data_IF_217316928119
#
_entry.id   IF_217316928119
#
_cell.length_a   1.000
_cell.length_b   1.000
_cell.length_c   1.000
_cell.angle_alpha   90.00
_cell.angle_beta   90.00
_cell.angle_gamma   90.00
#
_symmetry.space_group_name_H-M   'P 1'
#
loop_
_entity.id
_entity.type
_entity.pdbx_description
1 polymer ?
#
# COMPACT_ATOMS: atom_id res chain seq x y z
N UNK A 1 39.38 -77.13 6.55
CA UNK A 1 38.95 -76.91 7.78
C UNK A 1 39.43 -75.65 8.26
N UNK A 2 38.50 -75.08 8.52
CA UNK A 2 37.88 -73.63 9.64
C UNK A 2 39.08 -72.23 9.69
N UNK A 3 38.52 -71.38 9.90
CA UNK A 3 37.23 -70.40 10.30
C UNK A 3 37.81 -69.51 11.48
N UNK A 4 37.97 -68.88 11.69
CA UNK A 4 37.52 -67.83 12.77
C UNK A 4 38.19 -66.61 12.46
N UNK A 5 37.60 -65.51 12.09
CA UNK A 5 36.56 -64.16 12.60
C UNK A 5 37.48 -63.67 13.30
N UNK A 6 37.65 -62.13 13.08
CA UNK A 6 37.64 -60.80 14.21
C UNK A 6 37.28 -60.11 13.41
N UNK A 7 36.21 -59.30 14.39
CA UNK A 7 34.84 -58.21 13.89
C UNK A 7 35.71 -56.68 13.52
N UNK A 8 34.99 -56.68 11.86
CA UNK A 8 34.93 -55.39 11.65
C UNK A 8 33.87 -54.13 11.68
N UNK A 9 32.54 -54.62 12.54
CA UNK A 9 31.40 -54.00 13.12
C UNK A 9 31.49 -52.87 13.93
N UNK A 10 32.39 -52.99 14.47
CA UNK A 10 32.34 -51.62 15.86
C UNK A 10 33.04 -50.23 15.28
N UNK A 11 33.59 -50.21 14.21
CA UNK A 11 34.41 -49.04 13.98
C UNK A 11 33.37 -47.93 13.11
N UNK A 12 32.56 -48.66 12.08
CA UNK A 12 31.55 -48.13 11.31
C UNK A 12 30.26 -48.07 11.73
N UNK A 13 30.26 -48.39 13.40
CA UNK A 13 28.38 -47.64 14.17
C UNK A 13 28.86 -46.21 14.97
N UNK A 14 30.09 -45.58 15.12
CA UNK A 14 30.72 -44.62 15.48
C UNK A 14 30.81 -43.03 14.62
N UNK A 15 31.40 -43.77 13.42
CA UNK A 15 30.59 -42.62 12.41
C UNK A 15 29.47 -42.29 11.81
N UNK A 16 28.65 -43.25 12.10
CA UNK A 16 27.05 -42.94 11.71
C UNK A 16 26.30 -42.48 12.49
N UNK A 17 26.63 -42.68 13.64
CA UNK A 17 26.35 -41.63 15.19
C UNK A 17 26.34 -40.25 15.28
N UNK A 18 27.49 -40.02 14.77
CA UNK A 18 28.46 -38.59 14.78
C UNK A 18 27.71 -37.09 13.53
N UNK A 19 27.10 -38.26 12.49
CA UNK A 19 26.31 -37.50 11.27
C UNK A 19 24.70 -37.30 10.96
N UNK A 20 24.29 -38.14 12.63
CA UNK A 20 22.97 -38.12 12.59
C UNK A 20 22.26 -36.69 13.33
N UNK A 21 23.39 -36.26 14.38
CA UNK A 21 22.88 -34.90 15.40
C UNK A 21 22.85 -33.64 14.72
N UNK A 22 23.50 -33.50 13.46
CA UNK A 22 23.74 -32.20 12.54
C UNK A 22 22.75 -31.72 11.99
N UNK A 23 21.32 -32.67 12.11
CA UNK A 23 20.57 -32.53 10.87
C UNK A 23 18.90 -32.27 11.48
N UNK A 24 19.17 -32.19 12.56
CA UNK A 24 17.61 -31.95 13.79
C UNK A 24 17.06 -30.73 13.97
N UNK A 25 18.02 -29.52 13.31
CA UNK A 25 17.45 -28.42 13.52
C UNK A 25 16.67 -27.57 12.28
N UNK A 26 15.99 -28.12 11.54
CA UNK A 26 15.25 -27.86 10.61
C UNK A 26 13.88 -28.56 10.45
N UNK A 27 13.15 -27.68 11.82
CA UNK A 27 11.61 -27.93 11.31
C UNK A 27 10.89 -27.66 9.82
N UNK A 28 10.68 -28.71 9.74
CA UNK A 28 10.03 -28.57 8.07
C UNK A 28 8.89 -27.79 8.14
N UNK A 29 8.49 -26.63 8.18
CA UNK A 29 7.41 -25.98 8.20
C UNK A 29 6.68 -27.40 7.14
N UNK A 30 5.33 -27.20 7.59
CA UNK A 30 4.66 -28.36 7.11
C UNK A 30 4.30 -27.58 5.32
N UNK A 31 4.93 -28.65 4.38
CA UNK A 31 5.28 -28.26 3.07
C UNK A 31 3.99 -27.35 2.14
N UNK A 32 2.74 -27.46 2.64
CA UNK A 32 1.75 -27.50 2.43
C UNK A 32 0.99 -26.00 2.86
N UNK A 33 1.46 -25.20 3.93
CA UNK A 33 0.79 -24.09 4.24
C UNK A 33 1.47 -22.79 3.44
N UNK A 34 1.40 -23.51 2.25
CA UNK A 34 1.81 -21.82 1.33
C UNK A 34 1.65 -20.47 2.28
N UNK A 35 0.34 -19.98 2.55
CA UNK A 35 -0.18 -18.73 3.20
C UNK A 35 0.96 -18.59 4.18
N UNK A 36 1.63 -19.44 5.58
CA UNK A 36 2.57 -19.30 5.99
C UNK A 36 4.18 -18.69 5.30
N UNK A 37 4.45 -19.34 4.36
CA UNK A 37 5.69 -19.24 3.79
C UNK A 37 5.41 -18.49 3.08
N UNK A 38 4.56 -17.73 2.19
CA UNK A 38 4.29 -16.63 1.49
C UNK A 38 5.15 -15.10 2.41
N UNK A 39 3.82 -15.20 3.93
CA UNK A 39 3.98 -14.35 4.75
C UNK A 39 5.10 -14.35 5.63
N UNK A 40 5.78 -14.63 5.14
CA UNK A 40 7.19 -14.87 6.33
C UNK A 40 8.40 -14.59 5.04
N UNK A 41 8.53 -14.62 3.84
CA UNK A 41 9.36 -13.69 3.02
C UNK A 41 8.73 -12.91 2.71
N UNK A 42 7.27 -12.05 2.64
CA UNK A 42 7.06 -10.69 2.32
C UNK A 42 7.69 -10.58 4.23
N UNK A 43 7.50 -11.13 4.94
CA UNK A 43 8.14 -10.08 6.25
C UNK A 43 9.41 -9.93 5.97
N UNK A 44 10.50 -10.75 5.79
CA UNK A 44 12.20 -10.93 5.59
C UNK A 44 11.95 -10.03 4.23
N UNK A 45 11.07 -9.01 3.52
CA UNK A 45 11.35 -8.38 2.21
C UNK A 45 11.91 -9.39 0.99
N UNK A 46 11.93 -10.20 1.23
CA UNK A 46 12.26 -11.16 -0.07
C UNK A 46 10.89 -11.60 -0.76
N UNK A 47 10.77 -10.28 -1.85
CA UNK A 47 9.68 -9.73 -2.66
C UNK A 47 9.93 -11.16 -3.48
N UNK A 48 10.86 -11.34 -4.30
CA UNK A 48 11.08 -12.50 -5.62
C UNK A 48 11.15 -14.09 -5.34
N UNK A 49 11.13 -14.57 -4.33
CA UNK A 49 10.96 -15.98 -3.39
C UNK A 49 9.24 -16.00 -2.91
N UNK A 50 8.71 -14.39 -2.30
CA UNK A 50 7.28 -14.60 -2.41
C UNK A 50 6.56 -14.71 -3.56
N UNK A 51 7.40 -14.09 -4.64
CA UNK A 51 6.58 -14.01 -5.70
C UNK A 51 5.96 -15.51 -6.57
N UNK A 52 7.36 -16.46 -6.06
CA UNK A 52 6.91 -17.65 -6.73
C UNK A 52 6.31 -18.52 -6.57
N UNK A 53 6.00 -18.71 -4.92
CA UNK A 53 5.00 -19.03 -4.19
C UNK A 53 3.58 -18.85 -3.98
N UNK A 54 3.06 -17.14 -4.40
CA UNK A 54 2.36 -16.87 -4.51
C UNK A 54 1.70 -17.74 -5.59
N UNK A 55 2.85 -17.45 -6.85
CA UNK A 55 2.05 -17.85 -8.06
C UNK A 55 1.65 -19.96 -7.97
N UNK A 56 2.44 -20.50 -7.43
CA UNK A 56 2.31 -21.94 -6.77
C UNK A 56 1.25 -22.08 -6.05
N UNK A 57 1.17 -21.30 -5.09
CA UNK A 57 0.02 -21.68 -4.62
C UNK A 57 -1.41 -21.29 -5.09
N UNK A 58 -2.02 -20.14 -5.95
CA UNK A 58 -2.60 -20.37 -6.81
C UNK A 58 -3.26 -21.26 -7.69
N UNK A 59 -1.80 -21.96 -8.62
CA UNK A 59 -2.13 -22.73 -9.36
C UNK A 59 -2.48 -24.15 -8.24
N UNK A 60 -1.80 -24.29 -7.59
CA UNK A 60 -2.96 -25.66 -6.65
C UNK A 60 -3.65 -25.50 -6.05
N UNK A 61 -4.62 -24.12 -5.95
CA UNK A 61 -5.68 -23.74 -5.80
C UNK A 61 -6.91 -24.05 -6.79
N UNK A 62 -6.26 -23.60 -7.91
CA UNK A 62 -6.84 -23.53 -9.51
C UNK A 62 -7.13 -25.21 -10.03
N UNK A 63 -6.19 -26.22 -9.58
CA UNK A 63 -6.78 -27.30 -9.86
C UNK A 63 -7.77 -27.78 -8.83
N UNK A 64 -7.60 -27.55 -7.54
CA UNK A 64 -9.16 -27.47 -6.69
C UNK A 64 -10.22 -27.08 -7.13
N UNK A 65 -10.05 -26.08 -7.25
CA UNK A 65 -11.32 -25.21 -7.07
C UNK A 65 -11.31 -23.45 -7.91
N UNK A 66 -11.83 -23.40 -8.81
CA UNK A 66 -11.57 -22.10 -9.73
C UNK A 66 -12.99 -21.43 -8.90
N UNK A 67 -12.45 -20.68 -7.71
CA UNK A 67 -12.86 -20.00 -7.02
C UNK A 67 -12.47 -18.55 -7.64
N UNK A 68 -13.39 -16.92 -7.49
CA UNK A 68 -13.19 -16.10 -8.01
C UNK A 68 -12.68 -15.51 -6.77
N UNK A 69 -13.10 -15.85 -5.69
CA UNK A 69 -12.07 -15.51 -4.15
C UNK A 69 -10.62 -15.54 -4.25
N UNK A 70 -10.31 -16.82 -4.72
CA UNK A 70 -8.47 -17.44 -4.99
C UNK A 70 -7.99 -16.58 -5.71
N UNK A 71 -9.10 -15.76 -7.17
CA UNK A 71 -8.29 -14.71 -7.27
C UNK A 71 -8.11 -13.58 -7.00
N UNK A 72 -9.08 -13.41 -6.63
CA UNK A 72 -8.81 -12.09 -5.89
C UNK A 72 -7.69 -11.89 -4.95
N UNK A 73 -7.31 -13.13 -3.67
CA UNK A 73 -6.87 -13.15 -3.08
C UNK A 73 -5.37 -13.26 -3.59
N UNK A 74 -5.07 -13.98 -4.77
CA UNK A 74 -3.76 -14.01 -5.64
C UNK A 74 -3.63 -12.58 -6.24
N UNK A 75 -4.58 -11.63 -6.49
CA UNK A 75 -4.16 -10.36 -6.84
C UNK A 75 -3.69 -9.89 -6.42
N UNK A 76 -4.12 -9.46 -4.67
CA UNK A 76 -4.13 -8.95 -3.38
C UNK A 76 -2.31 -9.38 -2.95
N UNK A 77 -2.13 -10.37 -3.25
CA UNK A 77 -0.62 -10.71 -2.92
C UNK A 77 0.45 -10.52 -3.80
N UNK A 78 -0.07 -10.81 -5.50
CA UNK A 78 0.90 -9.80 -6.64
C UNK A 78 0.39 -8.30 -6.41
N UNK A 79 -0.14 -7.59 -5.60
CA UNK A 79 -0.24 -6.28 -5.32
C UNK A 79 0.80 -5.76 -4.20
N UNK A 80 1.01 -6.77 -3.28
CA UNK A 80 1.88 -6.46 -2.28
C UNK A 80 3.86 -6.59 -2.77
N UNK A 81 3.89 -7.84 -3.71
CA UNK A 81 5.09 -8.13 -4.41
C UNK A 81 5.27 -6.74 -5.59
N UNK A 82 4.48 -5.86 -5.95
CA UNK A 82 4.73 -4.65 -6.69
C UNK A 82 4.41 -5.08 -8.04
N UNK A 83 4.22 -5.81 -8.52
CA UNK A 83 3.72 -6.48 -9.80
C UNK A 83 2.71 -6.19 -10.76
N UNK A 84 2.52 -4.72 -10.87
CA UNK A 84 1.24 -4.19 -10.89
C UNK A 84 0.70 -4.16 -12.60
N UNK A 85 2.31 -4.60 -13.38
CA UNK A 85 1.80 -4.71 -14.67
C UNK A 85 0.86 -5.97 -14.99
N UNK A 86 1.61 -6.99 -14.41
CA UNK A 86 0.74 -8.68 -14.58
C UNK A 86 -0.41 -8.38 -13.89
N UNK A 87 -0.97 -7.39 -12.30
CA UNK A 87 -2.26 -7.09 -12.15
C UNK A 87 -3.10 -6.88 -13.07
N UNK A 88 -2.71 -5.60 -13.43
CA UNK A 88 -3.45 -4.67 -14.90
C UNK A 88 -3.91 -5.92 -15.80
N UNK A 89 -3.19 -6.65 -16.45
CA UNK A 89 -3.31 -7.69 -17.51
C UNK A 89 -4.39 -8.87 -16.88
N UNK A 90 -4.35 -9.21 -15.87
CA UNK A 90 -4.95 -10.16 -15.38
C UNK A 90 -6.47 -9.92 -15.30
N UNK A 91 -6.54 -8.66 -14.22
CA UNK A 91 -8.22 -7.92 -14.12
C UNK A 91 -8.37 -7.84 -15.88
N UNK A 92 -7.74 -7.09 -16.30
CA UNK A 92 -8.75 -6.74 -17.47
C UNK A 92 -8.81 -7.86 -18.51
N UNK A 93 -7.79 -8.66 -18.85
CA UNK A 93 -8.44 -10.04 -19.18
C UNK A 93 -9.42 -10.87 -19.11
N UNK A 94 -9.57 -10.75 -18.20
CA UNK A 94 -11.19 -11.80 -17.23
C UNK A 94 -12.01 -10.37 -17.39
N UNK A 95 -12.04 -9.02 -17.82
CA UNK A 95 -13.19 -8.17 -17.79
C UNK A 95 -13.66 -8.19 -16.26
N UNK A 96 -12.91 -8.09 -15.53
CA UNK A 96 -13.68 -7.61 -13.65
C UNK A 96 -13.56 -6.11 -13.06
N UNK A 97 -13.07 -5.73 -14.23
CA UNK A 97 -12.83 -4.32 -13.65
C UNK A 97 -14.34 -3.49 -13.69
N UNK A 98 -15.34 -3.64 -14.48
CA UNK A 98 -16.43 -2.87 -13.85
C UNK A 98 -17.38 -4.16 -13.28
N UNK A 99 -17.20 -5.74 -12.15
CA UNK A 99 -18.11 -6.29 -11.82
C UNK A 99 -17.62 -6.02 -10.20
N UNK A 100 -16.76 -5.77 -9.64
CA UNK A 100 -16.78 -5.63 -8.40
C UNK A 100 -15.95 -4.44 -8.09
N UNK A 101 -15.71 -3.88 -6.72
CA UNK A 101 -14.68 -2.86 -6.40
C UNK A 101 -13.85 -3.26 -5.86
N UNK A 102 -13.11 -4.57 -5.63
CA UNK A 102 -12.28 -5.44 -5.34
C UNK A 102 -11.32 -5.04 -6.73
N UNK A 103 -12.02 -5.51 -7.60
CA UNK A 103 -10.98 -6.00 -8.94
C UNK A 103 -10.78 -4.29 -9.41
N UNK A 104 -11.98 -3.34 -9.39
CA UNK A 104 -11.65 -1.71 -9.56
C UNK A 104 -11.12 -1.20 -8.84
N UNK A 105 -10.54 -1.65 -7.45
CA UNK A 105 -9.31 -1.37 -6.59
C UNK A 105 -7.81 -1.73 -6.89
N UNK A 106 -7.84 -2.82 -7.06
CA UNK A 106 -6.31 -3.27 -7.57
C UNK A 106 -6.06 -2.72 -9.04
N UNK A 107 -7.17 -3.08 -9.62
CA UNK A 107 -6.47 -2.21 -11.47
C UNK A 107 -6.46 -1.03 -11.29
N UNK A 108 -7.24 0.08 -10.14
CA UNK A 108 -7.19 1.51 -10.31
C UNK A 108 -5.55 1.37 -9.72
N UNK A 109 -5.25 1.17 -8.55
CA UNK A 109 -3.92 1.09 -7.85
C UNK A 109 -2.83 0.88 -8.69
N UNK A 110 -2.93 -0.29 -9.79
CA UNK A 110 -1.83 -0.66 -10.61
C UNK A 110 -1.74 0.41 -11.68
N UNK A 111 -2.86 0.73 -11.98
CA UNK A 111 -2.36 2.00 -12.77
C UNK A 111 -1.99 3.21 -12.70
N UNK A 112 -1.80 3.52 -11.42
CA UNK A 112 -1.80 4.55 -10.71
C UNK A 112 -0.02 4.16 -10.34
N UNK A 113 0.05 3.06 -10.34
CA UNK A 113 2.00 3.33 -9.82
C UNK A 113 2.53 2.56 -11.65
N UNK A 114 1.58 2.73 -11.98
CA UNK A 114 2.11 2.51 -13.30
C UNK A 114 1.95 4.09 -14.09
N UNK A 115 1.73 5.19 -13.68
CA UNK A 115 1.74 6.16 -14.21
C UNK A 115 0.54 6.44 -15.21
N UNK A 116 -0.78 5.63 -15.10
CA UNK A 116 -1.41 5.85 -16.46
C UNK A 116 -2.98 6.48 -15.92
N UNK A 117 -2.42 7.96 -15.11
CA UNK A 117 -3.50 8.96 -14.43
C UNK A 117 -4.45 9.13 -15.81
N UNK A 118 -4.44 9.61 -16.76
CA UNK A 118 -5.61 9.86 -17.54
C UNK A 118 -6.39 8.52 -18.13
N UNK A 119 -5.92 7.57 -17.82
CA UNK A 119 -6.97 6.06 -18.07
C UNK A 119 -7.92 5.76 -16.91
N UNK A 120 -6.94 5.78 -15.52
CA UNK A 120 -8.16 6.03 -14.28
C UNK A 120 -9.14 6.81 -14.41
N UNK A 121 -9.18 8.05 -14.68
CA UNK A 121 -10.19 9.16 -14.93
C UNK A 121 -11.04 8.88 -15.90
N UNK A 122 -10.83 8.01 -16.92
CA UNK A 122 -11.78 7.78 -17.77
C UNK A 122 -12.50 6.45 -17.89
N UNK A 123 -11.89 5.17 -16.58
CA UNK A 123 -13.12 4.28 -16.65
C UNK A 123 -14.20 4.27 -15.85
N UNK A 124 -15.51 3.61 -16.64
CA UNK A 124 -16.52 3.57 -16.19
C UNK A 124 -17.18 2.24 -14.82
N UNK A 125 -16.40 2.91 -14.03
CA UNK A 125 -16.54 2.62 -12.61
C UNK A 125 -17.82 3.40 -11.66
N UNK A 126 -18.47 4.26 -12.16
CA UNK A 126 -19.36 5.01 -11.19
C UNK A 126 -20.29 4.19 -10.82
N UNK A 127 -21.09 3.08 -11.47
CA UNK A 127 -22.18 1.91 -10.99
C UNK A 127 -21.48 1.34 -9.50
N UNK A 128 -20.36 0.74 -9.50
CA UNK A 128 -19.91 0.46 -8.66
C UNK A 128 -19.57 1.49 -7.13
N UNK A 129 -19.99 2.59 -7.05
CA UNK A 129 -19.83 3.52 -5.99
C UNK A 129 -20.73 3.45 -4.87
N UNK A 130 -20.55 3.53 -3.48
CA UNK A 130 -21.39 3.86 -2.54
C UNK A 130 -21.68 4.97 -2.46
N UNK A 131 -21.29 5.82 -3.04
CA UNK A 131 -22.11 7.62 -2.93
C UNK A 131 -22.36 7.91 -3.92
N UNK A 132 -23.71 8.61 -4.74
CA UNK A 132 -23.77 9.36 -5.20
C UNK A 132 -22.67 10.90 -5.86
N UNK A 133 -22.95 11.21 -6.89
CA UNK A 133 -21.68 12.54 -6.98
C UNK A 133 -20.32 12.15 -7.17
N UNK A 134 -20.30 11.55 -6.90
CA UNK A 134 -18.72 11.20 -7.20
C UNK A 134 -17.86 11.62 -8.39
N UNK A 135 -16.81 12.10 -8.34
CA UNK A 135 -16.17 12.69 -10.05
C UNK A 135 -15.80 11.17 -10.01
N UNK A 136 -16.29 10.03 -10.98
CA UNK A 136 -15.50 9.44 -11.57
C UNK A 136 -16.68 8.93 -12.58
N UNK A 137 -16.41 8.89 -13.83
CA UNK A 137 -16.83 8.11 -14.98
C UNK A 137 -18.18 7.46 -14.89
N UNK A 138 -19.56 7.52 -14.83
CA UNK A 138 -20.86 6.39 -14.98
C UNK A 138 -20.75 6.38 -16.68
N UNK A 139 -20.94 4.99 -16.69
CA UNK A 139 -21.18 4.02 -18.51
C UNK A 139 -21.96 4.50 -18.92
N UNK A 140 -21.87 4.97 -20.10
CA UNK A 140 -23.30 5.41 -20.90
C UNK A 140 -24.40 4.60 -21.06
N UNK A 141 -25.43 4.55 -20.74
CA UNK A 141 -26.21 3.73 -20.73
C UNK A 141 -26.76 3.71 -22.37
N UNK A 142 -26.36 4.49 -23.38
CA UNK A 142 -26.87 4.64 -24.56
C UNK A 142 -25.12 3.58 -25.70
N UNK A 143 -24.13 2.91 -25.23
CA UNK A 143 -23.45 2.27 -26.16
C UNK A 143 -23.36 0.88 -25.65
N UNK A 144 -24.64 0.24 -26.00
CA UNK A 144 -24.65 -1.20 -26.37
C UNK A 144 -23.47 -2.07 -26.83
N UNK A 145 -22.00 -1.82 -26.83
CA UNK A 145 -21.27 -2.50 -27.09
C UNK A 145 -20.41 -2.86 -26.19
N UNK A 146 -20.57 -2.22 -24.94
CA UNK A 146 -19.93 -2.22 -23.86
C UNK A 146 -20.29 -3.28 -23.18
N UNK A 147 -21.71 -3.57 -22.88
CA UNK A 147 -22.70 -4.51 -22.50
C UNK A 147 -22.42 -5.98 -23.10
N UNK A 148 -22.03 -6.60 -24.59
CA UNK A 148 -21.71 -7.35 -24.91
C UNK A 148 -20.13 -7.62 -24.67
N UNK A 149 -18.91 -7.39 -24.24
CA UNK A 149 -18.20 -7.70 -24.08
C UNK A 149 -18.11 -7.91 -22.45
N UNK A 150 -19.17 -7.06 -21.69
CA UNK A 150 -19.27 -8.09 -20.17
C UNK A 150 -20.20 -9.23 -20.06
N UNK A 151 -20.60 -9.05 -21.32
CA UNK A 151 -21.83 -10.57 -20.95
C UNK A 151 -20.80 -11.86 -21.32
N UNK A 152 -19.11 -11.62 -21.81
CA UNK A 152 -18.23 -13.10 -22.17
C UNK A 152 -18.04 -13.09 -20.73
N UNK A 153 -17.82 -12.54 -19.42
CA UNK A 153 -17.46 -12.73 -17.92
C UNK A 153 -18.55 -13.56 -17.36
N UNK A 154 -18.09 -14.57 -16.58
CA UNK A 154 -19.33 -15.52 -15.85
C UNK A 154 -20.05 -14.28 -14.85
N UNK A 155 -21.35 -14.62 -14.81
CA UNK A 155 -21.48 -13.98 -13.70
C UNK A 155 -21.32 -13.95 -12.17
N UNK A 156 -21.28 -12.86 -11.47
CA UNK A 156 -20.56 -13.60 -9.94
C UNK A 156 -21.44 -14.55 -9.38
N UNK A 157 -21.29 -15.56 -8.42
CA UNK A 157 -22.01 -16.39 -7.65
C UNK A 157 -22.46 -15.38 -6.31
N UNK A 158 -23.71 -15.94 -6.05
CA UNK A 158 -24.12 -15.07 -4.86
C UNK A 158 -23.02 -15.15 -3.67
N UNK A 159 -22.11 -16.34 -3.35
CA UNK A 159 -21.37 -16.75 -2.71
C UNK A 159 -19.99 -15.96 -2.57
N UNK A 160 -19.77 -15.91 -4.15
CA UNK A 160 -18.46 -15.27 -4.66
C UNK A 160 -18.92 -13.32 -3.64
N UNK A 161 -19.74 -13.40 -4.55
CA UNK A 161 -20.44 -11.75 -4.02
C UNK A 161 -20.10 -11.36 -2.49
N UNK A 162 -21.04 -12.11 -1.84
CA UNK A 162 -20.84 -12.05 -0.28
C UNK A 162 -19.22 -12.62 0.15
N UNK A 163 -18.42 -12.86 -0.54
CA UNK A 163 -16.96 -13.64 0.06
C UNK A 163 -16.51 -11.81 0.07
N UNK A 164 -16.71 -11.39 -1.46
CA UNK A 164 -15.97 -10.26 -1.87
C UNK A 164 -16.51 -9.22 -1.58
N UNK A 165 -17.22 -8.62 -1.19
CA UNK A 165 -17.98 -7.96 -0.04
C UNK A 165 -17.26 -7.83 1.26
N UNK A 166 -17.18 -8.86 1.92
CA UNK A 166 -16.47 -9.51 3.23
C UNK A 166 -15.21 -9.07 3.10
N UNK A 167 -14.16 -8.90 1.71
CA UNK A 167 -13.18 -8.30 1.45
C UNK A 167 -13.27 -6.87 1.83
N UNK A 168 -13.71 -6.67 0.87
CA UNK A 168 -13.74 -4.93 0.70
C UNK A 168 -14.35 -4.58 1.90
N UNK A 169 -14.83 -4.96 2.66
CA UNK A 169 -15.44 -4.68 3.92
C UNK A 169 -14.56 -4.81 5.07
N UNK A 170 -13.46 -5.79 4.86
CA UNK A 170 -12.42 -5.94 6.19
C UNK A 170 -11.12 -5.19 5.68
N UNK A 171 -10.83 -4.66 4.19
CA UNK A 171 -9.83 -4.18 3.97
C UNK A 171 -10.20 -2.93 3.86
N UNK A 172 -11.18 -2.02 4.09
CA UNK A 172 -12.03 -0.36 3.09
C UNK A 172 -10.97 -0.04 2.20
N UNK A 173 -11.69 -1.33 1.42
CA UNK A 173 -11.09 -0.80 -0.35
C UNK A 173 -11.52 0.14 -0.61
N UNK A 174 -12.87 0.71 -0.63
CA UNK A 174 -13.58 1.75 -1.18
C UNK A 174 -13.01 3.17 -0.72
N UNK A 175 -12.82 3.24 0.34
CA UNK A 175 -11.89 4.52 1.27
C UNK A 175 -10.11 4.47 0.04
N UNK A 176 -9.99 3.16 0.35
CA UNK A 176 -8.27 3.19 -0.44
C UNK A 176 -8.66 3.22 -1.91
N UNK A 177 -9.50 2.84 -2.37
CA UNK A 177 -9.72 3.28 -3.87
C UNK A 177 -9.90 5.00 -4.18
N UNK A 178 -10.95 5.90 -3.29
CA UNK A 178 -11.02 7.00 -3.04
C UNK A 178 -9.89 7.72 -2.35
N UNK A 179 -8.75 7.25 -2.08
CA UNK A 179 -7.43 7.97 -2.11
C UNK A 179 -6.59 7.97 -2.82
N UNK A 180 -6.84 6.84 -4.17
CA UNK A 180 -6.25 7.09 -4.92
C UNK A 180 -6.25 8.03 -6.26
N UNK A 181 -8.05 7.42 -6.31
CA UNK A 181 -8.75 8.80 -7.22
C UNK A 181 -8.18 10.27 -6.91
N UNK A 182 -8.35 10.60 -5.47
CA UNK A 182 -8.01 11.68 -4.82
C UNK A 182 -6.65 12.32 -5.08
N UNK A 183 -5.50 11.57 -5.26
CA UNK A 183 -4.07 11.20 -5.62
C UNK A 183 -4.29 11.47 -7.11
N UNK A 184 -5.01 11.34 -7.73
CA UNK A 184 -4.34 11.08 -9.29
C UNK A 184 -5.39 12.50 -9.74
N UNK A 185 -6.22 12.84 -9.66
CA UNK A 185 -7.09 13.86 -9.61
C UNK A 185 -6.12 15.47 -8.91
N UNK A 186 -5.24 15.03 -7.54
CA UNK A 186 -4.55 15.91 -7.28
C UNK A 186 -3.20 16.52 -8.44
N UNK A 187 -2.66 15.38 -9.01
CA UNK A 187 -1.69 14.92 -9.94
C UNK A 187 -2.18 15.76 -11.37
N UNK A 188 -3.44 15.50 -11.68
CA UNK A 188 -4.24 16.21 -12.86
C UNK A 188 -4.68 17.45 -12.60
N UNK A 189 -4.21 18.33 -11.05
CA UNK A 189 -4.15 19.66 -10.99
C UNK A 189 -6.11 19.97 -10.76
N UNK A 190 -6.88 18.72 -10.56
CA UNK A 190 -8.22 19.24 -10.37
C UNK A 190 -8.47 19.09 -8.87
N UNK A 191 -8.48 20.41 -8.49
CA UNK A 191 -8.76 20.35 -6.58
C UNK A 191 -9.95 19.87 -5.92
N UNK A 192 -11.42 20.32 -6.94
CA UNK A 192 -12.73 19.80 -6.26
C UNK A 192 -12.54 18.41 -6.84
N UNK A 193 -12.53 18.17 -7.64
CA UNK A 193 -12.57 16.62 -7.75
C UNK A 193 -11.41 15.60 -6.92
N UNK A 194 -11.12 16.15 -6.52
CA UNK A 194 -9.67 15.53 -5.78
C UNK A 194 -10.71 15.98 -4.46
N UNK A 195 -10.97 16.67 -3.64
CA UNK A 195 -11.61 17.50 -2.10
C UNK A 195 -12.68 16.17 -2.08
N UNK A 196 -13.55 16.53 -3.39
CA UNK A 196 -14.73 15.21 -3.02
C UNK A 196 -14.48 13.78 -2.70
N UNK A 197 -13.11 13.12 -3.71
CA UNK A 197 -12.67 11.91 -3.94
C UNK A 197 -12.14 11.52 -2.06
N UNK A 198 -11.55 12.58 -1.23
CA UNK A 198 -10.63 12.77 -0.35
C UNK A 198 -11.72 12.56 0.68
N UNK A 199 -12.55 13.73 1.08
CA UNK A 199 -13.77 13.68 1.70
C UNK A 199 -14.69 12.22 1.89
N UNK A 200 -15.12 12.04 0.96
CA UNK A 200 -15.39 10.28 0.69
C UNK A 200 -14.86 9.78 1.58
N UNK A 201 -13.36 9.27 1.12
CA UNK A 201 -12.52 8.33 1.75
C UNK A 201 -12.14 8.45 2.89
N UNK A 202 -12.14 9.58 3.76
CA UNK A 202 -11.89 9.93 5.20
C UNK A 202 -13.29 9.75 5.65
N UNK A 203 -14.84 10.04 5.27
CA UNK A 203 -15.63 9.92 5.83
C UNK A 203 -16.03 8.37 5.96
N UNK A 204 -15.64 7.48 5.16
CA UNK A 204 -15.68 6.15 4.98
C UNK A 204 -14.93 4.96 6.04
N UNK A 205 -13.41 5.75 6.08
CA UNK A 205 -12.58 5.54 7.32
C UNK A 205 -11.93 6.70 7.88
N UNK A 206 -12.11 6.84 9.14
CA UNK A 206 -11.79 7.90 9.79
C UNK A 206 -9.90 7.44 10.24
N UNK A 207 -10.24 6.46 9.87
CA UNK A 207 -8.34 6.11 10.28
C UNK A 207 -7.65 6.65 9.20
N UNK A 208 -8.09 6.52 8.12
CA UNK A 208 -7.06 6.73 6.83
C UNK A 208 -6.44 7.94 7.06
N UNK A 209 -5.66 7.71 7.36
CA UNK A 209 -4.13 9.12 7.75
C UNK A 209 -4.20 9.76 6.58
N UNK A 210 -3.69 8.75 5.02
CA UNK A 210 -3.25 8.86 3.83
C UNK A 210 -4.46 10.11 3.46
N UNK A 211 -5.33 9.49 3.51
CA UNK A 211 -6.79 11.08 2.92
C UNK A 211 -6.21 12.16 3.69
N UNK A 212 -6.32 11.78 5.48
CA UNK A 212 -6.21 13.20 6.44
C UNK A 212 -4.91 13.58 5.90
N UNK A 213 -3.56 13.51 5.30
CA UNK A 213 -2.88 14.12 5.40
C UNK A 213 -2.69 14.99 3.97
N UNK A 214 -3.37 14.11 2.89
CA UNK A 214 -3.73 14.78 1.54
C UNK A 214 -4.86 16.18 1.86
N UNK A 215 -5.95 16.17 2.61
CA UNK A 215 -6.91 16.87 2.72
C UNK A 215 -6.20 18.28 3.59
N UNK A 216 -5.45 18.01 4.43
CA UNK A 216 -4.55 19.03 5.05
C UNK A 216 -3.70 19.87 4.34
N UNK A 217 -2.48 18.91 3.74
CA UNK A 217 -1.55 19.41 3.06
C UNK A 217 -1.94 20.48 1.71
N UNK A 218 -3.09 19.95 1.04
CA UNK A 218 -3.36 20.82 -0.14
C UNK A 218 -4.50 21.41 0.57
N UNK A 219 -4.88 21.59 1.35
CA UNK A 219 -5.59 22.36 1.62
C UNK A 219 -7.33 22.29 1.21
N UNK A 220 -7.51 21.10 1.31
CA UNK A 220 -8.99 20.60 0.40
C UNK A 220 -10.01 20.51 1.75
N UNK A 221 -9.74 20.82 2.83
CA UNK A 221 -11.17 20.63 3.84
C UNK A 221 -11.95 21.62 3.23
N UNK A 222 -13.50 21.69 3.44
CA UNK A 222 -14.65 22.75 3.12
C UNK A 222 -14.56 23.52 4.13
N UNK A 223 -13.98 24.85 4.38
CA UNK A 223 -14.32 25.60 5.13
C UNK A 223 -15.43 25.91 6.18
N UNK A 224 -16.63 25.20 5.64
CA UNK A 224 -17.83 25.49 6.43
C UNK A 224 -17.91 24.73 7.73
N UNK A 225 -17.87 24.83 9.04
CA UNK A 225 -18.14 24.62 10.29
C UNK A 225 -19.31 23.42 10.75
N UNK A 226 -20.54 23.35 9.23
CA UNK A 226 -21.52 22.64 9.23
C UNK A 226 -20.79 21.23 8.51
N UNK A 227 -20.07 21.16 7.44
CA UNK A 227 -19.39 19.68 7.24
C UNK A 227 -19.10 18.93 8.20
N UNK A 228 -19.24 17.75 7.68
CA UNK A 228 -18.95 16.39 9.12
C UNK A 228 -17.47 16.27 8.83
N UNK A 229 -16.81 16.58 7.26
CA UNK A 229 -14.73 16.29 7.47
C UNK A 229 -14.53 17.45 8.42
N UNK A 230 -15.15 18.41 8.30
CA UNK A 230 -14.12 19.51 9.14
C UNK A 230 -14.69 19.36 10.50
N UNK A 231 -15.54 19.13 10.88
CA UNK A 231 -16.02 18.35 12.35
C UNK A 231 -14.95 17.22 13.16
N UNK A 232 -15.25 16.28 11.99
CA UNK A 232 -14.64 15.02 12.80
C UNK A 232 -12.68 15.05 12.18
N UNK A 233 -12.04 15.91 11.31
CA UNK A 233 -10.62 16.58 11.79
C UNK A 233 -10.72 17.59 12.89
N UNK A 234 -11.58 18.24 13.34
CA UNK A 234 -11.30 19.06 14.46
C UNK A 234 -11.23 17.91 15.77
N UNK A 235 -12.26 16.99 15.91
CA UNK A 235 -11.95 15.91 16.89
C UNK A 235 -10.63 15.10 16.87
N UNK A 236 -10.38 14.98 16.15
CA UNK A 236 -8.61 13.72 15.59
C UNK A 236 -7.85 15.23 16.71
N UNK A 237 -7.51 15.99 16.03
CA UNK A 237 -6.83 17.25 16.23
C UNK A 237 -6.84 17.14 18.00
N UNK A 238 -7.92 17.00 18.84
CA UNK A 238 -7.93 16.61 20.19
C UNK A 238 -7.84 15.58 21.03
N UNK A 239 -7.46 14.27 20.21
CA UNK A 239 -7.37 13.56 20.71
C UNK A 239 -5.65 13.11 20.28
N UNK A 240 -5.24 13.94 20.10
CA UNK A 240 -3.47 13.74 19.58
C UNK A 240 -2.49 13.69 20.71
N UNK A 241 -1.75 12.70 20.61
CA UNK A 241 -0.26 12.34 21.55
C UNK A 241 0.36 13.49 22.00
N UNK A 242 0.72 13.94 22.94
CA UNK A 242 1.93 15.17 23.31
C UNK A 242 3.27 14.66 22.82
N UNK A 243 4.06 14.51 21.94
CA UNK A 243 5.12 14.62 21.69
C UNK A 243 5.27 13.89 20.15
N UNK A 244 4.11 13.50 19.52
CA UNK A 244 4.54 13.05 17.88
C UNK A 244 5.49 13.84 17.52
N UNK A 245 6.12 13.07 16.60
CA UNK A 245 7.23 14.21 15.47
C UNK A 245 5.95 14.62 14.82
N UNK A 246 5.05 14.11 13.90
CA UNK A 246 3.89 14.99 12.67
C UNK A 246 3.35 16.02 13.61
N UNK A 247 3.04 16.34 15.05
CA UNK A 247 2.55 17.71 15.33
C UNK A 247 3.84 18.70 16.00
N UNK A 248 4.74 17.43 16.20
CA UNK A 248 6.32 18.76 16.29
C UNK A 248 6.53 19.23 15.04
N UNK A 249 6.38 18.59 14.23
CA UNK A 249 6.58 18.96 12.36
C UNK A 249 5.78 20.45 11.88
N UNK A 250 3.90 19.95 12.52
CA UNK A 250 3.33 21.08 11.76
C UNK A 250 3.59 22.24 12.67
N UNK A 251 3.43 22.39 14.09
CA UNK A 251 4.14 23.27 14.60
C UNK A 251 5.11 23.95 14.47
N UNK A 252 6.06 23.44 13.77
CA UNK A 252 7.34 24.13 12.87
C UNK A 252 6.94 24.78 11.58
N UNK A 253 5.96 23.99 11.13
CA UNK A 253 5.38 24.48 10.36
C UNK A 253 4.67 25.79 9.89
N UNK A 254 3.63 25.84 11.15
CA UNK A 254 3.17 27.22 11.99
C UNK A 254 4.31 28.33 12.42
N UNK A 255 5.09 27.83 13.22
CA UNK A 255 6.14 28.51 13.63
C UNK A 255 6.97 29.60 12.11
N UNK A 256 6.94 28.68 11.46
CA UNK A 256 7.84 29.01 10.24
C UNK A 256 7.24 29.68 9.18
N UNK A 257 5.85 29.41 9.10
CA UNK A 257 4.78 30.46 8.39
C UNK A 257 4.73 31.93 9.15
N UNK A 258 5.08 32.10 10.22
CA UNK A 258 4.73 33.32 10.88
C UNK A 258 5.49 33.62 11.10
N UNK A 259 7.37 33.65 10.46
CA UNK A 259 8.54 34.34 10.31
C UNK A 259 9.27 33.95 11.21
N UNK A 260 9.31 32.68 11.82
CA UNK A 260 9.54 32.84 13.68
C UNK A 260 10.80 31.36 12.91
N UNK A 261 11.91 32.06 12.19
CA UNK A 261 12.56 30.47 11.29
C UNK A 261 13.79 30.00 12.49
N UNK A 262 14.28 30.72 13.97
CA UNK A 262 14.91 29.68 14.95
C UNK A 262 14.25 28.98 15.41
N UNK A 263 13.16 29.47 16.47
CA UNK A 263 11.87 28.46 16.85
C UNK A 263 11.98 27.34 15.93
N UNK A 264 11.95 27.17 14.51
CA UNK A 264 11.72 26.29 13.56
C UNK A 264 13.03 25.71 13.88
N UNK A 265 13.78 26.14 13.65
CA UNK A 265 15.03 25.43 13.27
C UNK A 265 15.60 25.02 14.78
N UNK A 266 15.02 25.10 15.71
CA UNK A 266 15.50 24.21 16.95
C UNK A 266 14.33 23.02 17.45
N UNK A 267 13.41 23.68 17.07
CA UNK A 267 12.15 22.11 16.91
C UNK A 267 12.17 21.21 15.58
N UNK A 268 12.93 21.27 14.66
CA UNK A 268 13.19 20.60 13.28
C UNK A 268 14.14 20.41 13.67
N UNK A 269 15.39 20.90 14.11
CA UNK A 269 16.82 19.76 15.00
C UNK A 269 16.27 18.81 15.84
N UNK A 270 15.85 19.78 17.09
CA UNK A 270 15.60 18.16 17.96
C UNK A 270 14.47 16.85 17.44
N UNK A 271 13.62 17.41 16.31
CA UNK A 271 13.01 16.09 15.29
C UNK A 271 13.95 15.26 14.91
N UNK A 272 15.29 15.88 14.20
CA UNK A 272 16.24 14.84 13.30
C UNK A 272 17.40 14.15 14.23
N UNK A 273 17.36 14.97 15.39
CA UNK A 273 18.29 13.81 16.67
C UNK A 273 17.18 13.04 17.25
N UNK A 274 16.18 13.16 17.55
CA UNK A 274 15.25 11.96 18.31
C UNK A 274 15.26 10.67 17.20
N UNK A 275 14.49 11.16 15.64
CA UNK A 275 13.87 10.30 14.93
C UNK A 275 14.77 9.66 13.25
N UNK A 276 16.20 10.34 13.52
CA UNK A 276 16.74 10.26 12.56
C UNK A 276 16.47 11.21 11.42
N UNK A 277 16.79 10.92 10.00
CA UNK A 277 16.10 11.47 8.61
C UNK A 277 14.77 11.24 8.56
N UNK A 278 14.19 12.25 9.54
CA UNK A 278 12.70 12.42 9.18
C UNK A 278 11.73 13.10 8.23
N UNK A 279 11.55 12.62 6.88
CA UNK A 279 11.10 12.61 6.02
C UNK A 279 10.30 13.87 5.71
N UNK A 280 9.07 13.95 6.28
CA UNK A 280 7.95 14.91 6.47
C UNK A 280 8.66 16.20 6.97
N UNK A 281 9.87 16.26 7.56
CA UNK A 281 10.47 17.68 8.53
C UNK A 281 11.78 18.48 7.76
N UNK A 282 12.22 17.07 6.54
CA UNK A 282 13.65 17.71 5.70
C UNK A 282 13.67 18.73 5.19
N UNK A 283 12.88 18.95 4.64
CA UNK A 283 12.21 20.37 3.82
C UNK A 283 12.38 21.33 4.34
N UNK A 284 11.81 21.46 5.67
CA UNK A 284 11.82 22.63 6.69
C UNK A 284 12.80 22.71 7.19
N UNK A 285 13.72 21.52 7.89
CA UNK A 285 14.98 22.10 8.16
C UNK A 285 16.09 22.27 6.84
N UNK A 286 16.03 22.04 6.07
CA UNK A 286 16.75 22.23 4.71
C UNK A 286 16.18 23.85 4.33
N UNK A 287 15.28 24.56 4.30
CA UNK A 287 14.77 25.61 4.55
C UNK A 287 15.11 26.67 5.42
N UNK A 288 15.42 26.59 6.90
CA UNK A 288 16.05 26.98 7.90
C UNK A 288 17.33 26.87 7.28
N UNK A 289 18.03 25.88 7.68
CA UNK A 289 19.17 26.00 7.50
C UNK A 289 19.85 26.98 6.02
N UNK A 290 19.03 26.92 5.06
CA UNK A 290 19.21 28.03 3.69
C UNK A 290 19.57 29.22 4.57
N UNK A 291 18.22 29.48 5.16
CA UNK A 291 18.18 30.69 5.71
C UNK A 291 18.84 31.47 6.12
N UNK A 292 19.44 30.65 7.47
CA UNK A 292 20.60 30.94 8.19
C UNK A 292 22.19 30.72 7.83
N UNK A 293 22.36 30.45 6.26
CA UNK A 293 23.38 30.06 5.54
C UNK A 293 24.05 28.82 6.32
N UNK A 294 23.80 28.32 6.52
CA UNK A 294 24.98 27.05 7.12
C UNK A 294 24.49 26.14 6.54
N UNK A 295 25.46 26.53 5.68
CA UNK A 295 26.18 25.95 4.18
C UNK A 295 26.53 24.38 4.42
N UNK A 296 27.61 24.26 5.95
CA UNK A 296 28.12 23.06 6.11
C UNK A 296 26.74 21.99 6.41
N UNK A 297 26.04 22.84 7.16
CA UNK A 297 24.99 21.34 7.86
C UNK A 297 24.20 20.86 6.33
N UNK A 298 24.17 21.82 5.69
CA UNK A 298 23.52 22.29 4.58
C UNK A 298 23.96 20.84 3.43
N UNK A 299 25.01 20.88 3.36
CA UNK A 299 26.04 20.20 2.37
C UNK A 299 26.08 18.68 2.99
N UNK A 300 26.02 18.43 4.50
CA UNK A 300 26.34 17.10 5.12
C UNK A 300 24.96 16.77 4.92
N UNK A 301 23.91 17.75 5.07
CA UNK A 301 22.38 16.53 5.04
C UNK A 301 21.66 16.16 3.42
N UNK A 302 22.45 16.79 2.63
CA UNK A 302 22.44 16.80 1.35
C UNK A 302 22.96 15.10 0.83
N UNK A 303 24.20 14.91 1.35
CA UNK A 303 25.13 13.97 1.60
C UNK A 303 24.72 12.13 2.68
N UNK A 304 23.71 12.88 3.15
CA UNK A 304 23.38 11.89 3.79
C UNK A 304 22.01 11.25 3.43
N UNK A 305 21.21 12.63 2.74
CA UNK A 305 19.87 11.90 2.04
C UNK A 305 20.22 11.36 0.59
N UNK A 306 21.02 12.07 -0.03
CA UNK A 306 21.85 10.63 -1.31
C UNK A 306 21.96 9.33 -1.03
N UNK A 307 22.82 9.52 0.05
CA UNK A 307 23.15 8.40 0.56
C UNK A 307 22.18 7.39 0.84
N UNK A 308 21.73 8.03 1.69
CA UNK A 308 20.35 7.00 2.13
C UNK A 308 18.96 6.44 1.63
N UNK A 309 18.79 7.44 0.64
CA UNK A 309 17.45 7.29 -0.19
C UNK A 309 17.77 8.42 -1.75
N UNK A 310 18.65 7.39 -2.29
CA UNK A 310 18.86 7.93 -3.80
C UNK A 310 18.01 7.96 -4.73
N UNK A 311 16.56 6.64 -4.51
CA UNK A 311 15.61 6.99 -5.52
C UNK A 311 14.56 8.34 -5.08
N UNK A 312 14.60 8.42 -3.51
CA UNK A 312 13.83 9.58 -3.48
C UNK A 312 13.56 11.33 -3.95
N UNK A 313 12.81 11.72 -4.36
CA UNK A 313 12.66 13.06 -4.98
C UNK A 313 13.47 14.33 -4.44
N UNK A 314 13.00 14.04 -2.84
CA UNK A 314 13.91 14.95 -2.35
C UNK A 314 15.32 15.15 -2.01
N UNK A 315 16.16 13.73 -2.41
CA UNK A 315 17.30 13.38 -2.80
C UNK A 315 18.19 14.68 -4.05
N UNK A 316 17.65 14.95 -4.43
CA UNK A 316 18.01 15.67 -6.22
C UNK A 316 16.96 17.07 -5.91
#
# INVERSE_FOLDING_TARGET
MLLRDCDVDSFSRLEAAEQQEDFECYKVVDENDYDLLISRYLSQGDCETATYWIDRSYAKKCETSSSMIDFANYVKDLTIVHQYKRVSQLILNRHLVKKHIVFAYYYVNALFHLRMYSVIVQLPIGNLMLTEGLPVRYPDSHCGLEDYLDSFSAELSESDLAALNKMMNSLKLFSALMVVYGRTYILLENRDFASRCLIAAFLQDRRSLAAEQLLRNYKLVPSTGKDPCYRLMKKIKQTEISGDPRQKTELARELYRDGKVAETLETTTMIMEEHGLYMDCIILHANCLCYFQDWKKLFLLAHELVFSFPDHHYSW
#
